data_IF_895320990520
#
_entry.id   IF_895320990520
#
_cell.length_a   1.000
_cell.length_b   1.000
_cell.length_c   1.000
_cell.angle_alpha   90.00
_cell.angle_beta   90.00
_cell.angle_gamma   90.00
#
_symmetry.space_group_name_H-M   'P 1'
#
loop_
_entity.id
_entity.type
_entity.pdbx_description
1 polymer ?
#
# COMPACT_ATOMS: atom_id res chain seq x y z
N UNK A 1 -3.33 22.03 -3.74
CA UNK A 1 -2.90 20.40 -3.07
C UNK A 1 -1.86 19.72 -2.72
N UNK A 2 -2.61 18.74 -1.54
CA UNK A 2 -1.05 18.61 -0.95
C UNK A 2 -0.54 17.00 -1.78
N UNK A 3 0.40 16.64 -1.85
CA UNK A 3 1.24 16.06 -2.52
C UNK A 3 2.23 15.16 -1.75
N UNK A 4 2.10 14.05 -1.31
CA UNK A 4 2.86 13.12 -0.68
C UNK A 4 3.56 11.94 -1.00
N UNK A 5 4.32 11.50 -1.32
CA UNK A 5 5.55 10.89 -1.49
C UNK A 5 6.29 9.54 -0.60
N UNK A 6 6.05 8.76 -0.73
CA UNK A 6 6.90 7.60 0.51
C UNK A 6 7.32 6.39 -0.58
N UNK A 7 8.55 6.12 -0.05
CA UNK A 7 9.22 4.72 -0.14
C UNK A 7 8.87 3.56 -0.01
N UNK A 8 8.77 2.16 -0.05
CA UNK A 8 9.33 1.27 0.72
C UNK A 8 9.83 0.48 0.11
N UNK A 9 10.26 -1.14 0.35
CA UNK A 9 11.20 -1.81 -0.59
C UNK A 9 10.65 -2.99 -0.29
N UNK A 10 10.59 -4.08 -1.75
CA UNK A 10 10.52 -5.20 -1.44
C UNK A 10 10.91 -6.45 -0.88
N UNK A 11 10.32 -7.56 -0.29
CA UNK A 11 10.89 -8.40 0.61
C UNK A 11 10.40 -10.18 -0.30
N UNK A 12 11.60 -10.27 0.36
CA UNK A 12 11.66 -12.15 0.13
C UNK A 12 11.09 -12.61 1.61
N UNK A 13 10.36 -13.72 1.60
CA UNK A 13 10.43 -14.85 2.85
C UNK A 13 11.09 -15.79 3.72
N UNK A 14 11.86 -15.46 4.68
CA UNK A 14 12.30 -16.65 4.80
C UNK A 14 11.28 -18.16 5.99
N UNK A 15 10.50 -17.30 6.47
CA UNK A 15 9.59 -18.17 6.85
C UNK A 15 8.56 -17.68 5.89
N UNK A 16 7.33 -18.30 5.14
CA UNK A 16 6.84 -18.40 4.39
C UNK A 16 5.26 -17.84 5.00
N UNK A 17 4.77 -16.31 4.04
CA UNK A 17 3.59 -16.57 4.21
C UNK A 17 2.36 -17.41 3.30
N UNK A 18 1.71 -18.12 4.18
CA UNK A 18 0.70 -18.92 3.22
C UNK A 18 -0.92 -19.28 4.13
N UNK A 19 -1.30 -18.72 3.25
CA UNK A 19 -2.83 -19.07 3.70
C UNK A 19 -3.86 -17.92 4.33
N UNK A 20 -5.13 -17.70 4.62
CA UNK A 20 -5.69 -16.87 6.06
C UNK A 20 -6.72 -17.71 6.70
N UNK A 21 -6.50 -17.17 7.71
CA UNK A 21 -7.19 -17.30 9.24
C UNK A 21 -8.64 -16.31 8.82
N UNK A 22 -8.28 -15.23 8.01
CA UNK A 22 -9.59 -14.22 7.52
C UNK A 22 -8.91 -13.09 6.36
N UNK A 23 -9.75 -13.64 5.25
CA UNK A 23 -10.04 -12.88 3.98
C UNK A 23 -10.12 -11.89 3.86
N UNK A 24 -11.01 -11.17 5.05
CA UNK A 24 -11.37 -9.94 4.79
C UNK A 24 -10.64 -8.86 5.55
N UNK A 25 -9.95 -9.00 6.97
CA UNK A 25 -9.15 -8.21 7.46
C UNK A 25 -7.81 -8.58 7.05
N UNK A 26 -7.46 -9.94 5.80
CA UNK A 26 -5.89 -10.48 5.45
C UNK A 26 -5.42 -10.92 6.13
N UNK A 27 -5.62 -12.10 7.70
CA UNK A 27 -5.22 -12.08 9.00
C UNK A 27 -4.56 -13.33 8.06
N UNK A 28 -3.38 -13.34 8.52
CA UNK A 28 -2.52 -14.55 8.14
C UNK A 28 -3.11 -16.09 8.97
N UNK A 29 -2.62 -17.28 8.45
CA UNK A 29 -2.91 -18.46 9.37
C UNK A 29 -1.91 -19.00 10.31
N UNK A 30 -0.81 -18.27 10.09
CA UNK A 30 0.29 -18.34 10.58
C UNK A 30 1.49 -17.39 10.44
N UNK A 31 2.37 -16.75 11.46
CA UNK A 31 3.32 -16.38 11.67
C UNK A 31 4.44 -16.18 10.39
N UNK A 32 4.87 -15.15 9.74
CA UNK A 32 5.58 -15.14 8.78
C UNK A 32 6.92 -14.32 8.86
N UNK A 33 8.24 -14.39 8.12
CA UNK A 33 9.15 -13.52 8.71
C UNK A 33 9.98 -13.35 7.15
N UNK A 34 10.47 -11.99 6.67
CA UNK A 34 11.25 -12.08 5.56
C UNK A 34 12.52 -10.54 5.80
N UNK A 35 12.98 -10.38 4.50
CA UNK A 35 13.95 -9.38 4.96
C UNK A 35 14.00 -8.52 3.26
N UNK A 36 13.92 -7.48 3.70
CA UNK A 36 13.76 -6.50 2.33
C UNK A 36 15.40 -6.88 1.22
N UNK A 37 14.69 -6.45 0.29
CA UNK A 37 15.60 -6.26 -0.99
C UNK A 37 15.95 -5.09 -1.43
N UNK A 38 16.35 -4.33 -0.27
CA UNK A 38 17.09 -3.36 -1.00
C UNK A 38 18.37 -3.36 -1.33
N UNK A 39 18.48 -2.54 -2.65
CA UNK A 39 18.74 -1.03 -3.11
C UNK A 39 16.96 -0.87 -4.08
N UNK A 40 16.36 -2.43 -4.51
CA UNK A 40 14.55 -2.30 -4.98
C UNK A 40 13.91 -1.41 -4.02
N UNK A 41 13.18 -0.72 -4.99
CA UNK A 41 11.95 0.54 -4.24
C UNK A 41 10.92 0.23 -4.95
N UNK A 42 9.89 0.34 -4.45
CA UNK A 42 8.48 1.09 -4.80
C UNK A 42 8.42 2.66 -4.52
N UNK A 43 8.45 3.16 -5.54
CA UNK A 43 8.02 5.01 -4.91
C UNK A 43 6.07 5.09 -5.05
N UNK A 44 5.91 5.50 -4.39
CA UNK A 44 4.41 5.43 -4.50
C UNK A 44 4.13 7.18 -4.02
N UNK A 45 3.03 8.07 -5.08
CA UNK A 45 2.98 9.35 -4.56
C UNK A 45 1.54 9.31 -4.14
N UNK A 46 1.14 9.98 -3.52
CA UNK A 46 -0.64 10.54 -3.59
C UNK A 46 -0.44 11.59 -3.20
N UNK A 47 -1.82 12.43 -4.34
CA UNK A 47 -1.88 13.49 -4.18
C UNK A 47 -3.80 13.79 -3.97
N UNK A 48 -3.85 14.97 -3.14
CA UNK A 48 -5.17 15.02 -2.51
C UNK A 48 -5.83 15.96 -3.89
N UNK A 49 -6.83 15.56 -4.38
CA UNK A 49 -7.44 15.77 -5.74
C UNK A 49 -8.86 15.54 -5.79
N UNK A 50 -9.78 17.05 -4.61
CA UNK A 50 -10.80 16.81 -4.33
C UNK A 50 -12.30 16.95 -5.49
N UNK A 51 -11.63 17.86 -7.12
CA UNK A 51 -12.15 17.97 -7.88
C UNK A 51 -11.90 16.12 -8.86
N UNK A 52 -11.61 15.25 -8.44
CA UNK A 52 -11.57 13.69 -8.87
C UNK A 52 -13.45 13.36 -8.32
N UNK A 53 -14.35 13.03 -9.24
CA UNK A 53 -15.24 12.36 -9.07
C UNK A 53 -15.14 10.75 -8.08
N UNK A 54 -14.09 10.38 -8.19
CA UNK A 54 -13.64 8.94 -7.66
C UNK A 54 -11.70 8.56 -7.56
N UNK A 55 -11.32 8.10 -6.88
CA UNK A 55 -9.90 7.85 -6.54
C UNK A 55 -9.66 6.87 -8.08
N UNK A 56 -8.11 8.06 -8.34
CA UNK A 56 -7.85 7.56 -9.27
C UNK A 56 -5.86 6.60 -8.96
N UNK A 57 -6.10 5.53 -9.77
CA UNK A 57 -4.77 4.71 -9.46
C UNK A 57 -4.10 4.64 -10.36
N UNK A 58 -2.94 4.94 -10.83
CA UNK A 58 -1.51 4.53 -11.61
C UNK A 58 -0.78 3.73 -11.44
N UNK A 59 -0.36 2.45 -11.88
CA UNK A 59 1.16 2.00 -11.70
C UNK A 59 1.58 1.96 -12.94
N UNK A 60 3.07 2.30 -12.93
CA UNK A 60 4.06 2.58 -14.30
C UNK A 60 3.57 3.35 -15.39
N UNK A 61 2.53 4.28 -14.87
CA UNK A 61 1.94 5.18 -15.74
C UNK A 61 0.50 4.49 -16.19
N UNK A 62 -0.17 3.32 -16.03
CA UNK A 62 -1.22 2.45 -16.76
C UNK A 62 -2.27 2.76 -15.33
N UNK A 63 -3.61 2.55 -15.68
CA UNK A 63 -4.52 2.27 -14.92
C UNK A 63 -4.57 1.11 -14.87
N UNK A 64 -5.19 1.21 -13.49
CA UNK A 64 -4.54 -0.41 -12.46
C UNK A 64 -6.11 -1.47 -12.49
N UNK A 65 -6.33 -2.76 -12.55
CA UNK A 65 -7.66 -3.18 -12.77
C UNK A 65 -8.12 -3.06 -11.16
N UNK A 66 -9.74 -3.71 -11.79
CA UNK A 66 -10.71 -3.73 -10.64
C UNK A 66 -9.70 -4.15 -8.86
N UNK A 67 -9.42 -5.33 -9.50
CA UNK A 67 -9.38 -5.95 -8.02
C UNK A 67 -8.00 -5.13 -7.50
N UNK A 68 -7.03 -4.43 -8.14
CA UNK A 68 -6.10 -3.86 -7.31
C UNK A 68 -6.54 -2.37 -6.83
N UNK A 69 -7.56 -1.84 -7.80
CA UNK A 69 -8.76 -0.85 -7.42
C UNK A 69 -8.96 -1.25 -5.92
N UNK A 70 -10.21 -1.54 -5.90
CA UNK A 70 -10.53 -2.25 -4.54
C UNK A 70 -9.55 -2.92 -3.45
N UNK A 71 -8.25 -2.88 -3.64
CA UNK A 71 -7.61 -2.92 -2.70
C UNK A 71 -6.35 -2.19 -2.39
N UNK A 72 -6.46 -0.97 -3.09
CA UNK A 72 -5.83 0.45 -2.88
C UNK A 72 -6.96 1.03 -1.75
N UNK A 73 -8.79 1.11 -2.67
CA UNK A 73 -9.54 2.05 -2.04
C UNK A 73 -9.62 1.42 -0.46
N UNK A 74 -9.42 -0.04 0.05
CA UNK A 74 -9.61 -0.48 0.82
C UNK A 74 -8.48 0.15 2.22
N UNK A 75 -7.00 0.32 1.52
CA UNK A 75 -6.09 0.95 2.44
C UNK A 75 -6.55 2.49 2.92
N UNK A 76 -7.04 3.40 1.87
CA UNK A 76 -7.10 4.93 1.71
C UNK A 76 -8.37 5.00 2.27
N UNK A 77 -9.80 3.83 2.16
CA UNK A 77 -10.47 4.21 3.71
C UNK A 77 -10.18 3.95 4.83
N UNK A 78 -9.38 3.33 5.54
CA UNK A 78 -9.43 3.04 6.49
C UNK A 78 -7.69 4.34 6.92
N UNK A 79 -7.53 5.09 6.01
CA UNK A 79 -6.53 6.13 6.72
C UNK A 79 -7.74 7.12 6.69
N UNK A 80 -8.37 7.10 5.86
CA UNK A 80 -9.59 8.64 5.65
C UNK A 80 -10.24 8.37 6.57
N UNK A 81 -10.70 7.25 7.44
CA UNK A 81 -11.77 6.84 8.26
C UNK A 81 -10.97 7.57 9.89
N UNK A 82 -9.79 7.05 10.28
CA UNK A 82 -8.85 7.72 11.04
C UNK A 82 -8.64 9.02 10.72
N UNK A 83 -8.30 9.74 9.55
CA UNK A 83 -8.02 11.13 9.42
C UNK A 83 -9.66 12.26 9.63
N UNK A 84 -10.84 11.36 9.58
CA UNK A 84 -12.23 11.76 9.22
C UNK A 84 -12.19 12.40 8.14
N UNK A 85 -11.54 12.39 7.07
CA UNK A 85 -11.45 13.06 5.76
C UNK A 85 -12.16 12.34 4.74
N UNK A 86 -12.27 12.56 3.76
CA UNK A 86 -13.12 12.12 2.42
C UNK A 86 -12.96 12.39 0.99
N UNK A 87 -11.90 13.56 1.39
CA UNK A 87 -11.15 14.29 -0.61
C UNK A 87 -10.58 12.79 -1.11
N UNK A 88 -10.85 13.41 -2.62
CA UNK A 88 -10.71 11.72 -3.87
C UNK A 88 -8.84 12.10 -3.77
N UNK A 89 -8.29 11.10 -4.17
CA UNK A 89 -6.83 11.01 -4.29
C UNK A 89 -6.31 11.09 -5.78
N UNK A 90 -5.50 11.05 -6.13
CA UNK A 90 -4.76 10.28 -7.19
C UNK A 90 -3.76 9.43 -6.72
N UNK A 91 -3.76 8.33 -6.77
CA UNK A 91 -2.30 7.48 -6.85
C UNK A 91 -1.65 7.27 -7.66
N UNK A 92 -0.34 7.34 -7.57
CA UNK A 92 0.91 6.65 -8.84
C UNK A 92 1.83 6.36 -7.97
N UNK A 93 1.76 4.66 -8.48
CA UNK A 93 3.07 4.05 -7.99
C UNK A 93 4.12 3.80 -9.22
N UNK A 94 5.52 3.22 -8.42
CA UNK A 94 6.36 2.87 -9.71
C UNK A 94 7.32 2.35 -8.81
N UNK A 95 7.46 1.23 -9.64
CA UNK A 95 8.93 0.45 -9.02
C UNK A 95 10.52 0.85 -10.20
N UNK A 96 11.54 0.64 -9.17
CA UNK A 96 12.32 0.16 -10.01
C UNK A 96 13.13 -0.55 -10.64
N UNK A 97 12.36 -1.90 -10.55
CA UNK A 97 13.04 -3.12 -10.96
C UNK A 97 11.15 -3.61 -12.06
N UNK A 98 11.66 -4.69 -12.74
CA UNK A 98 10.33 -4.90 -13.81
C UNK A 98 9.39 -5.84 -12.80
N UNK A 99 8.22 -5.43 -13.29
CA UNK A 99 7.20 -6.48 -12.53
C UNK A 99 7.11 -7.02 -12.77
N UNK A 100 6.21 -8.03 -12.29
CA UNK A 100 6.15 -9.78 -11.85
C UNK A 100 7.17 -10.68 -11.90
N UNK A 101 8.20 -10.02 -11.52
CA UNK A 101 9.38 -11.36 -11.04
C UNK A 101 9.50 -11.73 -10.57
N UNK A 102 8.67 -11.67 -8.97
CA UNK A 102 8.83 -12.44 -8.30
C UNK A 102 9.20 -11.46 -6.89
N UNK A 103 9.72 -10.49 -6.79
CA UNK A 103 10.44 -9.78 -6.02
C UNK A 103 9.38 -9.08 -4.51
N UNK A 104 8.11 -9.87 -4.73
CA UNK A 104 6.95 -8.43 -4.10
C UNK A 104 6.73 -7.41 -4.08
N UNK A 105 6.65 -7.12 -5.22
CA UNK A 105 5.84 -6.11 -5.66
C UNK A 105 4.95 -5.14 -4.61
N UNK A 106 3.55 -5.95 -4.84
CA UNK A 106 2.83 -5.99 -4.11
C UNK A 106 3.12 -5.43 -2.63
N UNK A 107 4.04 -6.11 -1.80
CA UNK A 107 4.35 -5.90 -0.51
C UNK A 107 4.81 -4.18 -0.36
N UNK A 108 5.71 -3.73 -1.11
CA UNK A 108 5.90 -2.30 -0.90
C UNK A 108 5.37 -1.33 -1.88
N UNK A 109 4.56 -1.86 -2.69
CA UNK A 109 3.14 -1.03 -2.97
C UNK A 109 2.64 -0.96 -2.02
N UNK A 110 2.22 -1.19 -1.60
CA UNK A 110 0.86 -0.82 -0.16
C UNK A 110 1.56 -0.21 1.00
N UNK A 111 2.79 -0.99 1.07
CA UNK A 111 3.47 -0.05 2.53
C UNK A 111 3.59 1.24 1.79
N UNK A 112 4.43 1.73 0.47
CA UNK A 112 4.35 2.69 0.70
C UNK A 112 3.20 3.64 0.36
N UNK A 113 2.09 2.97 0.28
CA UNK A 113 0.69 3.85 -0.27
C UNK A 113 0.18 3.95 1.32
N UNK A 114 -0.04 3.32 2.23
CA UNK A 114 -0.42 3.44 3.84
C UNK A 114 0.32 4.40 4.12
N UNK A 115 2.31 4.17 4.07
CA UNK A 115 2.73 5.75 5.10
C UNK A 115 2.37 7.05 4.01
N UNK A 116 2.59 7.29 2.66
CA UNK A 116 1.65 8.17 1.32
C UNK A 116 0.81 8.68 2.18
N UNK A 117 -0.40 7.52 2.39
CA UNK A 117 -1.60 8.38 2.69
C UNK A 117 -1.52 8.86 4.20
N UNK A 118 -1.09 8.44 5.31
CA UNK A 118 -1.28 8.57 6.12
C UNK A 118 -0.38 9.78 6.60
N UNK A 119 1.14 10.44 5.43
CA UNK A 119 1.26 11.68 5.58
C UNK A 119 0.50 12.83 4.98
N UNK A 120 -0.23 12.04 3.88
CA UNK A 120 -0.94 13.56 3.20
C UNK A 120 -2.08 13.56 3.74
N UNK A 121 -3.03 12.64 4.23
CA UNK A 121 -4.21 12.50 5.17
C UNK A 121 -4.03 13.32 6.58
N UNK A 122 -2.62 13.58 6.95
CA UNK A 122 -2.36 13.47 8.38
C UNK A 122 -2.61 12.62 9.13
N UNK A 123 -2.67 11.43 9.25
CA UNK A 123 -4.04 10.98 9.78
C UNK A 123 -3.21 10.30 11.14
N UNK A 124 -1.90 10.65 11.25
CA UNK A 124 -1.17 10.40 13.01
C UNK A 124 -1.08 9.10 12.94
N UNK A 125 -0.77 7.97 12.01
CA UNK A 125 -0.77 6.60 12.59
C UNK A 125 0.76 6.36 12.85
N UNK A 126 1.06 5.78 14.03
CA UNK A 126 1.81 5.09 13.97
C UNK A 126 2.38 4.18 13.54
N UNK A 127 3.78 3.39 13.68
CA UNK A 127 4.03 2.70 12.71
C UNK A 127 3.86 0.99 12.41
N UNK A 128 3.00 0.69 13.86
CA UNK A 128 2.53 -0.78 14.02
C UNK A 128 1.13 -0.70 13.26
N UNK A 129 0.32 0.61 13.86
CA UNK A 129 -1.06 1.17 12.71
C UNK A 129 -0.89 1.50 11.38
N UNK A 130 0.15 1.41 10.82
CA UNK A 130 0.63 1.32 9.94
C UNK A 130 0.91 0.28 8.83
N UNK A 131 1.73 -0.80 9.40
CA UNK A 131 1.64 -1.73 9.43
C UNK A 131 0.03 -3.22 9.24
N UNK A 132 -0.39 -2.64 9.76
CA UNK A 132 -1.71 -3.51 10.13
C UNK A 132 -2.38 -2.46 9.11
N UNK A 133 -2.77 -1.10 8.45
CA UNK A 133 -3.16 -0.62 7.52
C UNK A 133 -2.72 -1.29 6.02
N UNK A 134 -1.30 -1.18 6.25
CA UNK A 134 -0.88 -1.76 4.89
C UNK A 134 -1.01 -3.41 4.35
N UNK A 135 -1.58 -4.62 5.52
CA UNK A 135 -2.04 -5.67 5.34
C UNK A 135 -3.57 -5.56 4.53
N UNK A 136 -4.20 -4.74 4.60
CA UNK A 136 -5.33 -4.49 4.18
C UNK A 136 -5.19 -4.82 2.37
N UNK A 137 -4.09 -3.81 2.17
CA UNK A 137 -3.90 -4.26 0.34
C UNK A 137 -2.98 -5.57 0.23
N UNK A 138 -2.17 -5.37 0.60
CA UNK A 138 -1.46 -7.15 0.65
C UNK A 138 -1.49 -7.44 2.09
N UNK A 139 -1.18 -8.73 2.50
CA UNK A 139 -0.90 -9.19 3.52
C UNK A 139 0.71 -9.20 3.96
N UNK A 140 1.74 -9.07 3.11
CA UNK A 140 2.97 -9.37 3.24
C UNK A 140 3.48 -7.97 3.35
N UNK A 141 2.73 -6.59 2.57
CA UNK A 141 2.83 -6.06 3.13
C UNK A 141 3.19 -4.73 4.33
N UNK A 142 2.75 -5.33 5.13
CA UNK A 142 2.32 -5.20 7.03
C UNK A 142 4.22 -5.54 7.31
N UNK A 143 5.38 -6.06 6.46
CA UNK A 143 6.42 -6.18 7.15
C UNK A 143 7.33 -5.22 6.08
N UNK A 144 6.98 -4.52 5.28
CA UNK A 144 7.71 -4.19 4.63
C UNK A 144 7.92 -2.74 4.48
#
# INVERSE_FOLDING_TARGET
MKKVTAVAHPIQGLIKYHGFRDVDWRLPLHDSISVCTAPFETRTTLEIRPDLNEDAVEIDGQAVDERTYRRVERVLRQVRQVARREERVLVRSQNSFPSNIGLGASASGFAALAVAANGAYEAGLSKRQLSTVARLGAGSASRA
#
